data_IF_429916367876
#
_entry.id   IF_429916367876
#
_cell.length_a   1.000
_cell.length_b   1.000
_cell.length_c   1.000
_cell.angle_alpha   90.00
_cell.angle_beta   90.00
_cell.angle_gamma   90.00
#
_symmetry.space_group_name_H-M   'P 1'
#
loop_
_entity.id
_entity.type
_entity.pdbx_description
1 polymer ?
#
# COMPACT_ATOMS: atom_id res chain seq x y z
N UNK A 1 -3.44 -9.27 12.97
CA UNK A 1 -3.45 -8.96 11.73
C UNK A 1 -4.16 -7.23 11.74
N UNK A 2 -3.55 -6.38 11.54
CA UNK A 2 -3.63 -4.98 11.56
C UNK A 2 -4.90 -4.85 10.56
N UNK A 3 -6.00 -4.12 10.47
CA UNK A 3 -6.70 -3.40 9.38
C UNK A 3 -6.12 -3.21 8.26
N UNK A 4 -4.85 -2.39 8.10
CA UNK A 4 -3.54 -1.97 7.24
C UNK A 4 -3.21 -3.61 6.34
N UNK A 5 -2.46 -4.44 7.12
CA UNK A 5 -2.47 -5.91 6.43
C UNK A 5 -3.06 -6.42 6.33
N UNK A 6 -4.57 -6.38 6.70
CA UNK A 6 -5.95 -6.93 5.88
C UNK A 6 -6.10 -6.28 4.95
N UNK A 7 -6.10 -4.97 4.57
CA UNK A 7 -6.16 -4.51 3.43
C UNK A 7 -5.11 -5.05 2.61
N UNK A 8 -4.01 -4.75 2.50
CA UNK A 8 -2.90 -5.31 1.25
C UNK A 8 -2.93 -6.99 1.15
N UNK A 9 -3.39 -7.70 2.45
CA UNK A 9 -3.55 -9.09 1.96
C UNK A 9 -4.80 -9.34 1.18
N UNK A 10 -5.92 -8.95 1.54
CA UNK A 10 -7.23 -8.96 0.36
C UNK A 10 -7.17 -8.58 -0.80
N UNK A 11 -6.20 -7.43 -0.99
CA UNK A 11 -5.91 -6.60 -2.62
C UNK A 11 -4.74 -6.84 -2.89
N UNK A 12 -3.85 -7.93 -2.67
CA UNK A 12 -3.31 -8.87 -3.30
C UNK A 12 -2.82 -8.61 -4.79
N UNK A 13 -3.90 -9.04 -5.60
CA UNK A 13 -3.92 -9.15 -7.24
C UNK A 13 -4.28 -8.18 -7.58
N UNK A 14 -4.95 -7.44 -6.95
CA UNK A 14 -4.87 -6.04 -7.70
C UNK A 14 -3.71 -5.47 -7.99
N UNK A 15 -2.86 -5.43 -6.37
CA UNK A 15 -1.57 -4.47 -5.89
C UNK A 15 -0.67 -5.06 -7.40
N UNK A 16 -0.71 -6.35 -7.36
CA UNK A 16 0.36 -6.67 -8.38
C UNK A 16 -0.05 -6.38 -9.65
N UNK A 17 -1.09 -6.33 -9.86
CA UNK A 17 -1.42 -6.00 -11.49
C UNK A 17 -1.12 -4.45 -11.76
N UNK A 18 -1.84 -3.40 -10.44
CA UNK A 18 -1.90 -2.12 -11.02
C UNK A 18 -0.98 -0.92 -10.34
N UNK A 19 -0.05 -1.72 -9.38
CA UNK A 19 1.07 -0.65 -8.90
C UNK A 19 1.92 -0.45 -9.93
N UNK A 20 1.80 0.75 -10.17
CA UNK A 20 3.04 1.70 -10.86
C UNK A 20 4.48 1.72 -10.24
N UNK A 21 4.25 2.34 -9.78
CA UNK A 21 4.93 3.36 -8.65
C UNK A 21 5.93 2.20 -7.62
N UNK A 22 5.87 1.26 -8.50
CA UNK A 22 6.85 0.30 -7.24
C UNK A 22 8.11 0.75 -6.55
N UNK A 23 8.95 1.25 -7.54
CA UNK A 23 10.35 1.37 -6.86
C UNK A 23 10.61 2.75 -5.61
N UNK A 24 9.17 3.70 -6.20
CA UNK A 24 9.03 4.61 -4.79
C UNK A 24 8.18 4.30 -3.80
N UNK A 25 7.56 3.27 -3.82
CA UNK A 25 6.93 2.64 -2.43
C UNK A 25 8.13 1.52 -1.81
N UNK A 26 8.93 1.12 -2.74
CA UNK A 26 10.21 -0.14 -2.20
C UNK A 26 11.43 1.58 -2.25
N UNK A 27 11.42 2.21 -1.93
CA UNK A 27 12.66 3.24 -1.69
C UNK A 27 12.06 3.91 0.02
N UNK A 28 10.56 3.83 -0.27
CA UNK A 28 10.21 4.91 1.31
C UNK A 28 10.56 3.72 2.15
N UNK A 29 9.94 2.56 2.19
CA UNK A 29 10.40 1.21 2.60
C UNK A 29 11.57 1.34 3.26
N UNK A 30 12.37 1.10 2.52
CA UNK A 30 13.59 1.02 2.82
C UNK A 30 14.69 2.47 3.96
N UNK A 31 14.04 3.70 3.04
CA UNK A 31 14.19 4.85 4.14
C UNK A 31 13.92 4.40 5.66
N UNK A 32 12.88 3.89 5.94
CA UNK A 32 11.92 3.47 7.21
C UNK A 32 12.56 2.53 7.81
N UNK A 33 14.05 1.63 6.99
CA UNK A 33 14.66 0.68 7.38
C UNK A 33 13.76 -1.00 7.62
N UNK A 34 12.56 -1.18 6.55
CA UNK A 34 11.83 -2.09 6.49
C UNK A 34 12.48 -3.27 5.29
N UNK A 35 13.07 -2.44 5.03
CA UNK A 35 14.05 -3.17 3.83
C UNK A 35 15.71 -3.56 3.70
N UNK A 36 16.00 -4.56 3.42
CA UNK A 36 17.45 -4.89 3.63
C UNK A 36 17.92 -4.43 2.42
N UNK A 37 19.36 -4.24 2.05
CA UNK A 37 19.65 -4.00 1.00
C UNK A 37 19.89 -4.98 0.07
N UNK A 38 19.92 -6.08 0.04
CA UNK A 38 19.54 -7.24 -0.41
C UNK A 38 18.47 -7.42 -1.54
N UNK A 39 17.38 -7.43 -0.38
CA UNK A 39 15.58 -7.51 -0.96
C UNK A 39 15.46 -6.08 -1.69
N UNK A 40 16.20 -5.40 -1.52
CA UNK A 40 15.72 -3.73 -2.69
C UNK A 40 16.84 -4.17 -3.94
N UNK A 41 17.69 -4.79 -3.84
CA UNK A 41 18.47 -4.69 -5.25
C UNK A 41 17.93 -5.48 -5.98
N UNK A 42 17.20 -7.13 -5.07
CA UNK A 42 16.27 -8.09 -6.19
C UNK A 42 15.09 -7.49 -6.29
N UNK A 43 14.34 -6.70 -6.14
CA UNK A 43 13.33 -5.82 -6.35
C UNK A 43 13.71 -4.86 -7.38
N UNK A 44 14.82 -3.99 -7.29
CA UNK A 44 15.31 -3.12 -8.48
C UNK A 44 15.35 -3.69 -9.80
N UNK A 45 15.98 -5.40 -9.56
CA UNK A 45 16.31 -6.26 -10.43
C UNK A 45 15.23 -6.77 -11.53
N UNK A 46 14.30 -6.69 -11.09
CA UNK A 46 12.67 -7.19 -11.96
C UNK A 46 12.25 -6.56 -12.92
N UNK A 47 12.25 -6.99 -13.93
CA UNK A 47 12.29 -6.46 -15.29
C UNK A 47 10.89 -5.57 -15.27
N UNK A 48 9.53 -6.22 -14.20
CA UNK A 48 8.64 -5.60 -14.48
C UNK A 48 8.24 -5.03 -13.06
N UNK A 49 6.75 -4.18 -13.07
CA UNK A 49 6.38 -3.84 -12.21
C UNK A 49 5.84 -5.05 -11.48
N UNK A 50 5.22 -5.70 -11.79
CA UNK A 50 4.34 -7.51 -11.10
C UNK A 50 5.50 -8.29 -10.83
N UNK A 51 6.42 -8.22 -11.54
CA UNK A 51 7.69 -8.82 -10.56
C UNK A 51 8.28 -8.28 -9.54
N UNK A 52 8.27 -6.87 -9.24
CA UNK A 52 8.87 -6.45 -8.44
C UNK A 52 7.44 -5.86 -7.20
N UNK A 53 6.38 -6.16 -7.14
CA UNK A 53 5.69 -6.17 -6.50
C UNK A 53 5.65 -7.66 -5.90
N UNK A 54 5.54 -8.98 -6.61
CA UNK A 54 5.58 -10.05 -6.19
C UNK A 54 7.24 -10.49 -5.01
N UNK A 55 8.13 -9.92 -5.57
CA UNK A 55 9.24 -9.87 -4.58
C UNK A 55 9.10 -8.97 -3.10
N UNK A 56 8.66 -7.73 -3.78
CA UNK A 56 7.86 -6.69 -2.72
C UNK A 56 7.17 -7.65 -1.22
N UNK A 57 6.40 -8.17 -1.77
CA UNK A 57 5.15 -9.06 -1.19
C UNK A 57 5.68 -10.26 -0.52
N UNK A 58 6.86 -10.88 -0.96
CA UNK A 58 7.75 -11.91 -0.19
C UNK A 58 8.20 -11.47 1.25
N UNK A 59 8.91 -10.31 0.77
CA UNK A 59 9.15 -9.09 2.29
C UNK A 59 8.47 -8.69 3.28
N UNK A 60 7.04 -8.37 2.52
CA UNK A 60 5.86 -7.95 3.45
C UNK A 60 5.76 -9.16 4.55
N UNK A 61 5.35 -10.38 3.81
CA UNK A 61 5.13 -11.60 4.32
C UNK A 61 6.01 -11.92 5.56
N UNK A 62 7.27 -11.85 5.20
CA UNK A 62 8.06 -11.93 6.09
C UNK A 62 8.70 -11.18 7.24
N UNK A 63 8.17 -10.28 7.15
CA UNK A 63 8.25 -8.53 8.10
C UNK A 63 7.06 -8.71 9.13
N UNK A 64 5.64 -9.18 8.38
CA UNK A 64 4.87 -9.18 9.15
C UNK A 64 3.99 -8.09 9.14
N UNK A 65 2.80 -8.21 10.22
CA UNK A 65 1.87 -7.14 10.60
C UNK A 65 2.75 -5.77 10.04
N UNK A 66 3.76 -5.34 10.62
CA UNK A 66 4.17 -3.91 10.96
C UNK A 66 4.59 -3.39 9.52
N UNK A 67 5.34 -4.41 9.12
CA UNK A 67 6.09 -4.05 7.04
C UNK A 67 4.77 -3.80 6.30
N UNK A 68 3.48 -4.93 6.57
CA UNK A 68 2.31 -4.66 5.93
C UNK A 68 1.54 -3.15 6.10
N UNK A 69 1.61 -2.84 7.40
CA UNK A 69 1.33 -1.44 7.89
C UNK A 69 1.52 -0.02 7.14
N UNK A 70 3.68 -0.42 7.00
CA UNK A 70 4.23 0.56 6.67
C UNK A 70 4.05 0.12 5.34
N UNK A 71 4.29 -0.60 4.58
CA UNK A 71 2.99 -0.35 3.16
C UNK A 71 1.96 -0.24 2.45
N UNK A 72 1.32 -0.27 3.56
CA UNK A 72 -0.51 0.64 3.35
C UNK A 72 -0.15 1.73 3.11
N UNK A 73 0.66 2.52 4.18
CA UNK A 73 0.75 4.22 4.41
C UNK A 73 2.05 4.49 2.94
N UNK A 74 2.47 3.81 2.50
CA UNK A 74 3.39 3.86 1.54
C UNK A 74 2.71 3.82 -0.21
N UNK A 75 1.77 2.88 -0.34
CA UNK A 75 0.65 2.93 -1.27
C UNK A 75 0.05 3.79 -1.71
N UNK A 76 -0.86 4.56 -0.25
CA UNK A 76 -1.37 6.25 0.33
C UNK A 76 -0.85 7.05 -0.31
N UNK A 77 0.11 6.79 0.16
CA UNK A 77 1.26 8.22 -0.54
C UNK A 77 1.82 8.32 -2.06
N UNK A 78 2.07 7.32 -2.35
CA UNK A 78 2.41 7.27 -3.80
C UNK A 78 1.62 6.76 -4.97
N UNK A 79 0.51 6.05 -4.91
CA UNK A 79 -0.75 5.64 -5.08
C UNK A 79 -2.18 5.78 -4.68
N UNK A 80 -2.72 7.19 -4.42
CA UNK A 80 -3.42 7.77 -3.91
C UNK A 80 -5.20 7.71 -4.52
N UNK A 81 -4.69 6.78 -5.80
CA UNK A 81 -6.21 6.85 -6.58
C UNK A 81 -6.36 5.55 -6.71
N UNK A 82 -5.44 4.77 -6.57
CA UNK A 82 -5.70 3.24 -6.79
C UNK A 82 -5.90 2.46 -5.25
N UNK A 83 -5.19 3.61 -3.94
CA UNK A 83 -5.47 3.07 -3.37
C UNK A 83 -6.68 3.35 -2.25
N UNK A 84 -7.85 4.51 -3.04
CA UNK A 84 -8.52 4.91 -2.55
C UNK A 84 -9.39 3.68 -3.67
N UNK A 85 -9.40 3.59 -4.79
CA UNK A 85 -10.05 2.76 -5.48
C UNK A 85 -10.16 1.59 -4.54
N UNK A 86 -9.33 0.89 -3.97
CA UNK A 86 -9.15 -0.51 -3.53
C UNK A 86 -9.72 -0.55 -2.27
N UNK A 87 -10.41 0.44 -1.82
CA UNK A 87 -11.11 1.23 -0.23
C UNK A 87 -10.36 1.12 0.59
N UNK A 88 -9.35 2.34 0.82
CA UNK A 88 -8.18 2.70 1.61
C UNK A 88 -8.65 3.49 2.17
N UNK A 89 -8.60 3.93 3.16
CA UNK A 89 -9.13 5.03 4.09
C UNK A 89 -8.39 6.63 3.81
N UNK A 90 -8.69 7.52 3.66
CA UNK A 90 -8.00 8.28 3.99
C UNK A 90 -8.80 9.42 4.73
N UNK A 91 -7.85 9.86 5.54
CA UNK A 91 -8.63 11.00 6.83
C UNK A 91 -9.22 11.98 6.04
N UNK A 92 -9.15 12.53 4.99
CA UNK A 92 -9.97 13.68 4.18
C UNK A 92 -11.98 13.02 4.32
N UNK A 93 -11.64 11.56 4.22
CA UNK A 93 -13.43 11.02 4.55
C UNK A 93 -13.98 11.54 5.47
N UNK A 94 -13.46 12.20 6.17
CA UNK A 94 -14.34 12.29 7.60
C UNK A 94 -15.40 14.09 7.67
N UNK A 95 -15.00 14.60 6.75
CA UNK A 95 -15.69 16.04 6.73
C UNK A 95 -17.19 15.80 5.32
N UNK A 96 -17.16 15.47 4.99
CA UNK A 96 -17.80 15.10 3.70
C UNK A 96 -19.58 14.71 3.59
N UNK A 97 -20.11 13.89 4.68
CA UNK A 97 -21.25 12.85 4.79
C UNK A 97 -21.90 13.28 5.91
N UNK A 98 -22.03 14.44 6.34
CA UNK A 98 -22.79 14.64 7.47
C UNK A 98 -23.59 15.67 7.55
N UNK A 99 -24.11 16.28 6.81
CA UNK A 99 -25.17 17.75 6.50
C UNK A 99 -25.90 17.01 5.46
N UNK A 100 -26.74 16.58 5.52
CA UNK A 100 -27.89 16.16 5.09
C UNK A 100 -29.17 15.35 5.55
N UNK A 101 -29.28 15.15 6.58
CA UNK A 101 -30.23 15.34 7.58
C UNK A 101 -31.00 16.46 8.70
N UNK A 102 -31.84 16.47 8.35
CA UNK A 102 -32.48 17.69 9.29
C UNK A 102 -32.95 19.38 8.64
N UNK A 103 -33.31 19.61 7.85
CA UNK A 103 -34.34 20.60 7.72
C UNK A 103 -35.53 20.76 6.79
N UNK A 104 -36.26 19.33 7.38
CA UNK A 104 -37.66 19.47 6.35
C UNK A 104 -38.91 19.13 7.78
N UNK A 105 -38.90 20.43 8.35
CA UNK A 105 -40.49 20.29 8.95
C UNK A 105 -40.06 21.72 10.38
#
# INVERSE_FOLDING_TARGET
MSSEARFVDSNFAALIQRVTSVMAIVDELKNKGMLHAETYSEIHAEKTNQGKMRRLFDALNSGGDRVKSDFYYALRNHELYLFRDLGGETLDNIDGTRNNELELN
#
